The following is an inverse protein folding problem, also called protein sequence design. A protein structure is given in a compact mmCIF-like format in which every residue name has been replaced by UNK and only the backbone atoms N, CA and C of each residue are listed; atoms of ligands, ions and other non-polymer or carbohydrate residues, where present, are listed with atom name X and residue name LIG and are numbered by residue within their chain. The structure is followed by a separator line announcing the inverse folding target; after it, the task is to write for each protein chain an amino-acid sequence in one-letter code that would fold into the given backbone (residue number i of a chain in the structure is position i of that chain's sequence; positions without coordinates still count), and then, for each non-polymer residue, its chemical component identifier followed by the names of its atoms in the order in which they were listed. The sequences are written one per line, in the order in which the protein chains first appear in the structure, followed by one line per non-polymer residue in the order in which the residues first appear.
data_IF_635770309692
#
_entry.id   IF_635770309692
#
_cell.length_a   1.000
_cell.length_b   1.000
_cell.length_c   1.000
_cell.angle_alpha   90.00
_cell.angle_beta   90.00
_cell.angle_gamma   90.00
#
_symmetry.space_group_name_H-M   'P 1'
#
loop_
_entity.id
_entity.type
_entity.pdbx_description
1 polymer ?
#
# COMPACT_ATOMS: atom_id res chain seq x y z
N UNK A 1 30.78 15.55 9.97
CA UNK A 1 30.23 17.45 10.24
C UNK A 1 31.78 17.87 10.53
N UNK A 2 32.18 18.54 9.46
CA UNK A 2 33.32 19.81 9.43
C UNK A 2 32.18 21.12 9.45
N UNK A 3 32.51 22.20 9.44
CA UNK A 3 31.91 23.80 9.32
C UNK A 3 30.67 23.92 9.79
N UNK A 4 29.94 23.23 10.28
CA UNK A 4 28.36 24.62 11.07
C UNK A 4 28.94 25.34 12.65
N UNK A 5 29.80 25.05 12.87
CA UNK A 5 30.34 25.49 14.66
C UNK A 5 30.42 27.31 14.25
N UNK A 6 30.92 27.63 12.83
CA UNK A 6 31.12 29.64 12.49
C UNK A 6 29.96 30.05 12.68
N UNK A 7 28.42 29.32 11.73
CA UNK A 7 27.61 29.72 11.10
C UNK A 7 26.45 30.09 12.13
N UNK A 8 26.34 29.36 13.27
CA UNK A 8 24.64 28.77 14.29
C UNK A 8 25.45 29.21 15.56
N UNK A 9 23.88 30.34 15.93
CA UNK A 9 23.93 30.95 16.88
C UNK A 9 23.54 29.61 18.19
N UNK A 10 22.67 28.75 18.22
CA UNK A 10 22.44 27.95 19.10
C UNK A 10 21.89 26.50 18.29
N UNK A 11 22.98 24.93 19.22
CA UNK A 11 22.53 23.99 18.26
C UNK A 11 22.03 23.32 19.56
N UNK A 12 20.74 22.62 19.71
CA UNK A 12 20.68 21.36 20.55
C UNK A 12 20.29 19.68 19.64
N UNK A 13 21.22 18.53 20.52
CA UNK A 13 21.01 17.30 20.06
C UNK A 13 20.79 16.62 20.85
N UNK A 14 19.60 16.03 20.43
CA UNK A 14 18.59 15.05 21.53
C UNK A 14 18.91 13.59 20.68
N UNK A 15 18.95 12.35 21.51
CA UNK A 15 18.68 10.82 20.80
C UNK A 15 16.95 11.14 21.15
N UNK A 16 16.79 10.25 19.73
CA UNK A 16 14.89 10.55 19.86
C UNK A 16 15.06 9.15 19.48
N UNK A 17 13.61 7.99 19.64
CA UNK A 17 13.11 7.27 19.11
C UNK A 17 11.84 7.74 18.16
N UNK A 18 11.52 7.69 16.81
CA UNK A 18 10.21 8.40 16.02
C UNK A 18 9.45 7.47 16.23
N UNK A 19 8.34 7.54 16.37
CA UNK A 19 7.10 6.70 16.30
C UNK A 19 6.84 6.30 14.84
N UNK A 20 6.28 5.01 13.73
CA UNK A 20 5.75 4.93 12.58
C UNK A 20 5.06 4.10 13.03
N UNK A 21 3.94 3.37 11.54
CA UNK A 21 3.60 2.05 11.46
C UNK A 21 4.33 1.72 10.61
N UNK A 22 4.32 0.53 10.36
CA UNK A 22 3.88 -0.23 8.94
C UNK A 22 2.74 -0.55 9.21
N UNK A 23 1.88 -0.61 7.81
CA UNK A 23 0.47 -1.25 7.69
C UNK A 23 0.37 -2.04 6.54
N UNK A 24 -0.70 -3.46 6.59
CA UNK A 24 -0.67 -3.80 5.56
C UNK A 24 -2.33 -3.98 5.37
N UNK A 25 -2.53 -3.58 4.15
CA UNK A 25 -4.27 -3.69 3.61
C UNK A 25 -4.31 -4.36 2.32
N UNK A 26 -6.20 -4.94 2.57
CA UNK A 26 -6.68 -4.82 1.09
C UNK A 26 -7.56 -4.47 1.29
N UNK A 27 -7.95 -3.64 0.03
CA UNK A 27 -9.03 -2.68 -0.29
C UNK A 27 -10.06 -3.40 -1.48
N UNK A 28 -11.04 -4.31 -1.95
CA UNK A 28 -12.06 -4.02 -2.64
C UNK A 28 -12.45 -3.18 -2.98
N UNK A 29 -13.01 -3.20 -4.46
CA UNK A 29 -13.82 -2.13 -5.17
C UNK A 29 -14.68 -2.59 -6.71
N UNK A 30 -15.25 -2.33 -6.92
CA UNK A 30 -16.09 -2.54 -8.09
C UNK A 30 -15.70 -2.00 -9.40
N UNK A 31 -15.49 -2.44 -10.73
CA UNK A 31 -14.68 -1.66 -11.34
C UNK A 31 -15.61 -2.15 -12.67
N UNK A 32 -16.09 -0.71 -13.53
CA UNK A 32 -16.70 -1.02 -14.49
C UNK A 32 -16.06 0.08 -15.52
N UNK A 33 -16.21 -0.76 -16.71
CA UNK A 33 -15.85 -0.10 -18.06
C UNK A 33 -16.71 1.09 -18.69
N UNK A 34 -16.29 2.63 -18.59
CA UNK A 34 -17.21 3.67 -18.99
C UNK A 34 -16.43 4.43 -19.90
N UNK A 35 -16.77 5.19 -21.05
CA UNK A 35 -16.89 5.93 -21.95
C UNK A 35 -16.18 7.49 -21.65
N UNK A 36 -15.29 7.78 -22.05
CA UNK A 36 -14.54 9.15 -21.90
C UNK A 36 -15.78 10.19 -22.71
N UNK A 37 -16.38 9.79 -23.40
CA UNK A 37 -16.93 10.88 -24.41
C UNK A 37 -18.74 11.48 -24.31
N UNK A 38 -19.14 11.92 -23.33
CA UNK A 38 -20.39 12.48 -23.48
C UNK A 38 -21.15 12.67 -25.05
N UNK A 39 -20.18 12.81 -26.18
CA UNK A 39 -20.65 13.13 -27.47
C UNK A 39 -21.41 12.05 -28.14
N UNK A 40 -22.59 12.08 -28.75
CA UNK A 40 -23.64 11.27 -29.30
C UNK A 40 -23.69 10.14 -30.22
N UNK A 41 -22.00 9.83 -30.14
CA UNK A 41 -21.23 8.22 -30.51
C UNK A 41 -20.98 7.67 -28.55
N UNK A 42 -22.32 7.35 -28.34
CA UNK A 42 -22.15 6.65 -27.19
C UNK A 42 -21.64 5.43 -27.92
N UNK A 43 -20.40 4.83 -27.85
CA UNK A 43 -19.70 3.08 -28.09
C UNK A 43 -20.67 2.50 -27.18
N UNK A 44 -21.33 1.58 -27.85
CA UNK A 44 -22.23 0.47 -26.78
C UNK A 44 -21.24 -0.46 -25.65
N UNK A 45 -22.60 -0.30 -24.56
CA UNK A 45 -22.37 -1.31 -23.69
C UNK A 45 -21.05 -2.05 -24.22
N UNK A 46 -21.56 -3.22 -24.72
CA UNK A 46 -20.92 -4.22 -25.00
C UNK A 46 -19.73 -4.37 -26.25
N UNK A 47 -19.25 -3.11 -27.26
CA UNK A 47 -18.46 -3.01 -27.46
C UNK A 47 -17.21 -3.21 -26.53
N UNK A 48 -17.36 -1.86 -24.96
CA UNK A 48 -16.76 -1.15 -24.13
C UNK A 48 -16.40 -2.70 -23.81
N UNK A 49 -17.15 -3.75 -23.15
CA UNK A 49 -17.24 -4.89 -21.84
C UNK A 49 -16.68 -5.62 -23.08
N UNK A 50 -16.39 -5.84 -24.40
CA UNK A 50 -15.66 -6.50 -25.20
C UNK A 50 -13.73 -6.36 -25.09
N UNK A 51 -13.41 -4.74 -25.08
CA UNK A 51 -12.77 -4.75 -25.25
C UNK A 51 -11.73 -4.41 -23.85
N UNK A 52 -12.79 -4.06 -23.01
CA UNK A 52 -12.15 -3.99 -21.61
C UNK A 52 -12.38 -4.75 -20.22
N UNK A 53 -13.13 -5.88 -20.87
CA UNK A 53 -13.87 -7.09 -19.98
C UNK A 53 -14.94 -6.04 -18.77
N UNK A 54 -15.55 -7.33 -18.38
CA UNK A 54 -17.12 -7.01 -17.85
C UNK A 54 -16.66 -6.06 -16.44
N UNK A 55 -17.94 -5.65 -15.78
CA UNK A 55 -17.82 -5.48 -14.35
C UNK A 55 -17.27 -6.65 -13.85
N UNK A 56 -15.96 -5.85 -12.63
CA UNK A 56 -15.81 -6.92 -11.87
C UNK A 56 -15.32 -6.30 -10.75
N UNK A 57 -14.71 -7.16 -9.64
CA UNK A 57 -14.20 -6.52 -8.18
C UNK A 57 -12.75 -6.99 -8.69
N UNK A 58 -12.25 -5.44 -7.98
CA UNK A 58 -10.72 -5.40 -8.22
C UNK A 58 -10.27 -5.87 -6.92
N UNK A 59 -9.04 -6.31 -6.23
CA UNK A 59 -8.51 -6.01 -5.23
C UNK A 59 -7.18 -5.23 -5.36
N UNK A 60 -7.02 -4.46 -4.29
CA UNK A 60 -5.63 -3.69 -4.03
C UNK A 60 -5.44 -4.04 -2.62
N UNK A 61 -3.74 -4.54 -2.80
CA UNK A 61 -3.06 -4.98 -1.85
C UNK A 61 -2.05 -4.39 -1.34
N UNK A 62 -1.56 -3.53 -0.12
CA UNK A 62 -0.70 -2.98 0.29
C UNK A 62 0.13 -3.94 0.95
N UNK A 63 1.60 -4.01 1.04
CA UNK A 63 2.36 -4.28 1.93
C UNK A 63 3.42 -3.76 2.30
N UNK A 64 4.09 -3.69 3.67
CA UNK A 64 4.78 -2.72 4.35
C UNK A 64 4.77 -1.04 3.97
N UNK A 65 3.59 -0.50 4.12
CA UNK A 65 3.31 0.52 3.65
C UNK A 65 3.82 1.30 4.74
N UNK A 66 3.57 2.77 4.89
CA UNK A 66 4.26 3.44 6.09
C UNK A 66 2.91 4.68 6.25
N UNK A 67 2.74 4.34 7.35
CA UNK A 67 2.06 5.97 8.03
C UNK A 67 2.78 6.56 9.08
N UNK A 68 2.52 7.86 9.64
CA UNK A 68 3.46 8.48 10.49
C UNK A 68 3.09 7.63 11.98
N UNK A 69 3.81 7.95 13.09
CA UNK A 69 3.12 7.72 14.19
C UNK A 69 2.78 8.79 15.10
N UNK A 70 2.96 9.65 14.44
CA UNK A 70 2.96 11.34 14.79
C UNK A 70 3.01 12.55 14.27
N UNK A 71 2.24 13.30 14.67
CA UNK A 71 1.79 14.79 13.22
C UNK A 71 3.28 15.75 13.78
N UNK A 72 4.23 15.97 14.67
CA UNK A 72 5.37 16.62 15.11
C UNK A 72 6.18 15.73 14.91
N UNK A 73 6.21 15.22 13.09
CA UNK A 73 6.96 13.95 12.54
C UNK A 73 8.04 14.47 11.45
N UNK A 74 8.93 14.86 11.72
CA UNK A 74 9.99 14.37 10.79
C UNK A 74 9.81 13.10 9.65
N UNK A 75 9.33 12.43 9.86
CA UNK A 75 8.82 10.88 10.04
C UNK A 75 8.21 10.93 9.06
N UNK A 76 6.92 11.77 9.30
CA UNK A 76 5.29 11.87 8.87
C UNK A 76 5.76 11.74 7.28
N UNK A 77 6.57 12.15 6.53
CA UNK A 77 6.85 12.36 4.89
C UNK A 77 7.72 11.34 5.07
N UNK A 78 8.90 10.62 5.69
CA UNK A 78 9.73 9.48 5.05
C UNK A 78 9.38 8.80 4.42
N UNK A 79 8.93 8.43 3.34
CA UNK A 79 8.88 7.18 2.22
C UNK A 79 10.53 6.64 2.63
N UNK A 80 10.16 5.90 3.51
CA UNK A 80 11.28 4.61 3.93
C UNK A 80 11.30 3.67 2.36
N UNK A 81 11.12 4.35 0.75
CA UNK A 81 11.53 3.71 -0.13
C UNK A 81 12.82 2.78 -0.30
N UNK A 82 12.66 1.77 0.54
CA UNK A 82 13.74 0.60 0.99
C UNK A 82 15.39 1.11 0.40
N UNK A 83 15.61 2.44 0.84
CA UNK A 83 16.89 3.18 1.25
C UNK A 83 17.68 1.91 1.74
N UNK A 84 18.86 1.62 1.41
CA UNK A 84 19.71 0.47 1.94
C UNK A 84 20.12 1.07 3.43
N UNK A 85 19.85 2.22 3.94
CA UNK A 85 19.79 2.63 5.11
C UNK A 85 18.96 2.38 5.99
N UNK A 86 17.68 2.15 5.93
CA UNK A 86 16.57 1.70 6.44
C UNK A 86 16.02 0.42 6.70
N UNK A 87 17.29 -0.28 6.98
CA UNK A 87 16.92 -2.24 7.15
C UNK A 87 15.58 -2.29 7.82
N UNK A 88 15.08 -3.14 7.64
CA UNK A 88 13.88 -3.56 9.06
C UNK A 88 14.75 -4.33 10.30
N UNK A 89 15.91 -5.25 9.95
CA UNK A 89 17.04 -5.48 11.13
C UNK A 89 17.27 -4.10 12.12
N UNK A 90 17.60 -3.49 11.75
CA UNK A 90 18.10 -1.76 12.40
C UNK A 90 16.67 -0.93 13.12
N UNK A 91 15.69 -1.36 13.23
CA UNK A 91 14.57 -0.83 12.99
C UNK A 91 14.39 -1.31 14.96
N UNK A 92 13.61 -0.59 15.87
CA UNK A 92 13.39 -0.97 17.16
C UNK A 92 12.03 -1.56 17.48
N UNK A 93 10.71 -2.51 17.90
CA UNK A 93 10.05 -3.10 18.07
C UNK A 93 9.02 -2.13 19.03
N UNK A 94 8.08 -1.81 18.94
CA UNK A 94 7.43 -0.94 20.20
C UNK A 94 7.38 -1.80 21.18
N UNK A 95 7.75 -1.49 22.44
CA UNK A 95 7.70 -2.43 23.55
C UNK A 95 7.55 -1.48 24.87
N UNK A 96 7.04 -1.51 25.64
CA UNK A 96 6.58 -0.40 26.79
C UNK A 96 7.57 0.18 27.70
N UNK A 97 8.64 -1.01 28.06
CA UNK A 97 9.80 -0.50 28.66
C UNK A 97 10.61 0.55 28.08
N UNK A 98 10.38 0.43 26.48
CA UNK A 98 11.25 1.75 25.88
C UNK A 98 11.43 3.16 27.03
N UNK A 99 9.87 3.46 26.92
CA UNK A 99 9.71 4.48 28.02
C UNK A 99 10.25 4.82 29.22
N UNK A 100 11.53 3.65 29.96
CA UNK A 100 11.84 3.82 30.94
C UNK A 100 13.43 4.23 30.90
N UNK A 101 14.07 4.68 30.00
CA UNK A 101 15.12 5.18 29.38
C UNK A 101 15.28 6.57 29.22
N UNK A 102 15.85 7.21 30.33
CA UNK A 102 15.74 8.75 30.87
C UNK A 102 16.82 9.46 29.44
N UNK A 103 17.68 8.75 28.83
CA UNK A 103 18.30 9.52 28.27
C UNK A 103 17.99 9.42 26.70
N UNK A 104 16.91 8.96 26.36
CA UNK A 104 16.51 8.96 24.79
C UNK A 104 15.16 9.52 24.69
N UNK A 105 14.40 10.24 24.29
CA UNK A 105 13.20 10.82 23.92
C UNK A 105 12.15 10.08 23.21
N UNK A 106 11.50 9.23 23.69
CA UNK A 106 10.71 8.09 23.37
C UNK A 106 9.28 9.61 23.33
N UNK A 107 9.27 9.83 21.37
CA UNK A 107 7.77 10.00 21.04
C UNK A 107 6.88 9.57 21.41
N UNK A 108 5.98 9.98 21.85
CA UNK A 108 4.68 8.85 21.77
C UNK A 108 3.88 8.93 20.20
N UNK A 109 3.11 7.74 20.09
CA UNK A 109 1.96 7.99 19.02
C UNK A 109 1.14 8.62 19.21
N UNK A 110 0.79 9.53 18.57
CA UNK A 110 -0.46 10.41 18.29
C UNK A 110 -1.48 10.28 17.19
N UNK A 111 -1.27 9.26 15.96
CA UNK A 111 -1.91 8.97 14.60
C UNK A 111 -2.61 7.49 14.86
N UNK A 112 -3.51 7.20 14.58
CA UNK A 112 -3.81 5.99 14.00
C UNK A 112 -4.31 5.56 12.70
N UNK A 113 -3.26 4.69 11.76
CA UNK A 113 -3.60 4.49 10.51
C UNK A 113 -5.13 3.60 10.09
N UNK A 114 -5.91 3.05 11.29
CA UNK A 114 -7.29 2.51 10.98
C UNK A 114 -8.16 4.15 10.80
N UNK A 115 -8.00 5.00 11.45
CA UNK A 115 -9.25 5.87 11.78
C UNK A 115 -8.79 6.55 9.97
N UNK A 116 -7.67 6.82 9.92
CA UNK A 116 -7.02 7.57 8.45
C UNK A 116 -7.48 6.56 7.18
N UNK A 117 -7.38 5.57 7.12
CA UNK A 117 -7.50 4.69 6.06
C UNK A 117 -9.02 3.69 5.91
N UNK A 118 -9.34 3.18 7.52
CA UNK A 118 -10.55 2.56 7.07
C UNK A 118 -11.78 3.71 6.61
N UNK A 119 -11.87 4.81 6.97
CA UNK A 119 -13.22 5.44 6.82
C UNK A 119 -12.54 6.45 5.36
N UNK A 120 -11.87 6.70 5.26
CA UNK A 120 -10.95 7.74 3.65
C UNK A 120 -10.99 6.85 2.92
N UNK A 121 -10.51 5.88 2.70
CA UNK A 121 -10.19 4.80 1.72
C UNK A 121 -11.15 4.60 0.67
N UNK A 122 -12.08 3.86 1.06
CA UNK A 122 -13.15 4.13 0.75
C UNK A 122 -14.12 5.19 -0.10
N UNK A 123 -14.19 6.35 0.73
CA UNK A 123 -14.53 7.77 0.13
C UNK A 123 -14.05 8.23 -1.05
N UNK A 124 -12.59 7.89 -0.57
CA UNK A 124 -11.52 8.70 -1.59
C UNK A 124 -11.44 7.39 -2.93
N UNK A 125 -12.18 6.67 -3.08
CA UNK A 125 -12.04 5.68 -4.29
C UNK A 125 -13.35 5.71 -4.71
N UNK A 126 -14.52 6.02 -4.14
CA UNK A 126 -15.59 6.27 -4.86
C UNK A 126 -15.83 7.55 -6.14
N UNK A 127 -16.49 6.73 -7.80
CA UNK A 127 -16.78 7.55 -8.14
C UNK A 127 -15.22 7.61 -8.82
N UNK A 128 -14.35 7.14 -8.62
CA UNK A 128 -12.70 7.48 -9.44
C UNK A 128 -12.93 6.67 -11.00
N UNK A 129 -12.25 7.92 -11.77
CA UNK A 129 -12.45 7.30 -12.90
C UNK A 129 -11.06 7.12 -13.38
N UNK A 130 -10.28 6.13 -13.87
CA UNK A 130 -8.86 5.76 -14.61
C UNK A 130 -8.67 5.39 -15.62
N UNK A 131 -8.27 6.24 -16.60
CA UNK A 131 -7.96 6.14 -17.99
C UNK A 131 -7.15 4.35 -18.09
N UNK A 132 -8.31 4.21 -19.05
CA UNK A 132 -7.34 2.47 -19.89
C UNK A 132 -6.46 3.15 -20.45
N UNK A 133 -5.00 2.50 -20.89
CA UNK A 133 -4.30 2.37 -21.89
C UNK A 133 -4.43 1.71 -22.81
N UNK A 134 -5.52 0.53 -22.78
CA UNK A 134 -5.65 -0.48 -24.00
C UNK A 134 -6.55 0.17 -24.58
N UNK A 135 -7.91 0.85 -24.06
CA UNK A 135 -8.39 1.62 -25.03
C UNK A 135 -8.74 3.12 -25.12
N UNK A 136 -8.25 3.66 -26.25
CA UNK A 136 -7.99 5.25 -26.31
C UNK A 136 -9.11 5.92 -25.74
N UNK A 137 -10.60 5.61 -25.70
CA UNK A 137 -11.44 6.58 -25.46
C UNK A 137 -12.10 5.72 -23.66
N UNK A 138 -11.39 4.60 -23.64
CA UNK A 138 -12.26 3.76 -22.48
C UNK A 138 -11.41 4.31 -20.91
N UNK A 139 -12.58 4.47 -19.54
CA UNK A 139 -11.65 4.33 -18.91
C UNK A 139 -12.73 3.93 -17.64
N UNK A 140 -11.91 3.57 -16.46
CA UNK A 140 -12.70 2.71 -15.47
C UNK A 140 -13.15 3.08 -14.58
N UNK A 141 -14.36 3.10 -14.04
CA UNK A 141 -15.02 3.68 -12.67
C UNK A 141 -14.85 2.63 -11.88
N UNK A 142 -14.24 3.11 -10.44
CA UNK A 142 -14.13 2.59 -9.31
C UNK A 142 -15.43 2.87 -8.63
N UNK A 143 -15.94 2.03 -8.10
CA UNK A 143 -17.48 2.71 -7.02
C UNK A 143 -17.30 0.97 -5.88
N UNK A 144 -18.20 1.45 -4.79
CA UNK A 144 -18.56 0.02 -3.49
C UNK A 144 -16.97 -0.06 -3.08
N UNK A 145 -16.03 0.79 -2.83
CA UNK A 145 -14.60 0.91 -2.38
C UNK A 145 -15.35 -0.04 -0.66
N UNK A 146 -14.22 -1.28 -0.79
CA UNK A 146 -14.33 -1.83 1.06
C UNK A 146 -12.91 -2.35 1.47
N UNK A 147 -12.90 -1.52 2.77
CA UNK A 147 -11.07 -2.26 3.58
C UNK A 147 -11.66 -3.43 3.51
N UNK A 148 -10.65 -5.21 3.39
CA UNK A 148 -11.30 -6.21 3.64
C UNK A 148 -10.58 -6.58 4.61
N UNK A 149 -8.75 -6.00 4.88
CA UNK A 149 -8.07 -5.98 5.81
C UNK A 149 -7.38 -5.54 5.73
N UNK A 150 -7.00 -4.93 7.40
CA UNK A 150 -5.75 -3.88 7.91
C UNK A 150 -5.26 -4.44 8.86
N UNK A 151 -4.03 -4.44 9.45
CA UNK A 151 -3.20 -4.47 10.14
C UNK A 151 -1.72 -3.43 10.25
N UNK A 152 -1.70 -3.05 11.61
CA UNK A 152 -0.49 -1.63 11.68
C UNK A 152 0.40 -2.35 12.98
N UNK A 153 1.49 -2.51 12.65
CA UNK A 153 3.15 -2.82 13.62
C UNK A 153 3.44 -1.57 13.36
N UNK A 154 3.26 -1.08 15.26
CA UNK A 154 3.88 -0.27 16.09
C UNK A 154 5.37 -0.31 15.76
N UNK A 155 6.09 0.45 15.17
CA UNK A 155 7.91 0.67 15.53
C UNK A 155 8.15 2.35 15.57
N UNK A 156 9.34 1.86 16.45
CA UNK A 156 10.54 3.27 16.64
C UNK A 156 11.59 3.28 15.78
N UNK A 157 11.78 4.32 15.44
CA UNK A 157 13.09 4.67 14.62
C UNK A 157 13.99 5.51 15.31
N UNK A 158 14.98 4.70 15.70
CA UNK A 158 16.38 5.17 16.49
C UNK A 158 17.13 6.75 15.69
N UNK A 159 16.72 8.25 15.72
CA UNK A 159 17.05 8.74 15.82
C UNK A 159 17.97 9.87 16.65
N UNK A 160 19.19 10.96 15.89
CA UNK A 160 19.48 12.04 16.63
C UNK A 160 18.77 13.05 15.55
N UNK A 161 18.01 14.21 16.29
CA UNK A 161 17.40 15.25 16.13
C UNK A 161 18.22 16.69 16.57
N UNK A 162 18.72 17.39 16.08
CA UNK A 162 19.46 18.50 15.93
C UNK A 162 18.50 19.65 15.30
N UNK A 163 18.39 20.30 16.06
CA UNK A 163 18.22 22.12 15.73
C UNK A 163 18.45 22.57 16.46
N UNK A 164 18.74 23.65 15.03
CA UNK A 164 19.63 25.27 15.08
C UNK A 164 19.21 26.05 14.16
N UNK A 165 19.77 27.15 14.65
CA UNK A 165 19.16 28.30 14.35
C UNK A 165 20.46 29.24 13.74
N UNK A 166 20.16 29.78 11.90
CA UNK A 166 21.59 30.63 11.86
C UNK A 166 21.72 31.86 12.15
N UNK A 167 22.92 32.27 12.54
CA UNK A 167 23.39 33.85 13.19
C UNK A 167 22.98 34.63 12.00
N UNK A 168 22.60 34.41 11.05
CA UNK A 168 22.46 35.37 9.34
C UNK A 168 20.94 35.55 9.75
N UNK A 169 19.92 34.55 10.06
CA UNK A 169 18.60 34.59 9.75
C UNK A 169 18.02 34.87 11.49
N UNK A 170 18.38 35.98 12.18
CA UNK A 170 17.19 35.77 13.95
C UNK A 170 15.71 35.86 13.42
N UNK A 171 15.33 35.91 12.24
CA UNK A 171 14.29 35.53 12.31
C UNK A 171 13.26 34.76 11.23
N UNK A 172 14.74 33.77 10.91
CA UNK A 172 13.75 32.63 10.07
C UNK A 172 13.68 31.76 11.41
N UNK A 173 12.45 30.43 11.27
CA UNK A 173 12.46 29.60 12.63
C UNK A 173 13.11 28.66 12.85
N UNK A 174 13.33 27.87 13.69
CA UNK A 174 14.82 26.74 14.02
C UNK A 174 14.42 26.02 12.78
N UNK A 175 15.75 25.95 12.31
CA UNK A 175 15.93 24.42 11.22
C UNK A 175 16.34 23.13 12.29
N UNK A 176 15.42 21.92 11.80
CA UNK A 176 15.32 20.47 11.62
C UNK A 176 16.13 19.79 11.40
N UNK A 177 17.17 18.98 12.15
CA UNK A 177 17.95 18.02 11.02
C UNK A 177 17.69 16.70 11.50
N UNK A 178 17.38 15.51 11.07
CA UNK A 178 17.10 13.98 11.44
C UNK A 178 17.91 13.63 11.26
N UNK A 179 18.58 12.77 11.63
CA UNK A 179 20.14 11.69 11.40
C UNK A 179 19.51 10.01 11.65
N UNK A 180 19.59 9.29 11.46
CA UNK A 180 19.47 7.98 11.49
C UNK A 180 20.75 7.48 12.35
N UNK A 181 20.50 7.08 13.51
CA UNK A 181 21.48 6.28 14.55
C UNK A 181 22.04 4.92 13.82
N UNK A 182 21.31 4.29 13.27
CA UNK A 182 21.57 2.98 12.82
C UNK A 182 22.94 2.51 11.83
N UNK A 183 23.51 3.38 11.30
CA UNK A 183 24.55 3.44 10.18
C UNK A 183 25.96 4.49 10.41
N UNK A 184 26.55 3.73 10.10
CA UNK A 184 28.00 4.63 10.27
C UNK A 184 27.82 5.75 8.78
N UNK A 185 27.12 5.54 7.73
CA UNK A 185 26.19 6.63 6.88
C UNK A 185 25.30 6.63 7.30
N UNK A 186 24.80 7.48 7.98
CA UNK A 186 23.51 7.93 8.24
C UNK A 186 22.59 8.71 7.63
N UNK A 187 21.39 8.44 7.35
CA UNK A 187 20.68 9.09 5.97
C UNK A 187 20.05 10.44 6.65
N UNK A 188 20.20 11.64 6.36
CA UNK A 188 20.21 12.84 6.46
C UNK A 188 18.97 13.36 6.19
N UNK A 189 17.80 14.13 7.17
CA UNK A 189 16.29 14.50 6.72
C UNK A 189 16.53 16.16 7.20
N UNK A 190 16.15 16.97 6.14
CA UNK A 190 15.81 18.11 6.84
C UNK A 190 14.63 18.71 6.88
N UNK A 191 13.86 19.31 8.01
CA UNK A 191 12.67 19.98 7.70
C UNK A 191 12.38 21.22 6.83
N UNK A 192 11.66 21.37 6.50
CA UNK A 192 11.34 22.92 5.40
C UNK A 192 9.85 23.27 6.15
N UNK A 193 9.73 24.20 7.28
CA UNK A 193 8.29 24.83 8.04
C UNK A 193 7.97 25.09 6.56
N UNK A 194 8.19 25.85 5.50
CA UNK A 194 7.09 26.64 4.02
C UNK A 194 6.59 25.81 3.52
N UNK A 195 6.94 24.65 3.54
CA UNK A 195 6.39 23.48 2.39
C UNK A 195 5.19 22.73 3.39
N UNK A 196 3.95 22.10 2.78
CA UNK A 196 3.11 21.89 3.22
C UNK A 196 2.84 20.28 2.92
N UNK A 197 1.65 19.25 3.22
CA UNK A 197 1.80 18.11 2.82
C UNK A 197 3.00 17.24 2.32
N UNK A 198 3.12 16.31 1.22
CA UNK A 198 3.90 14.86 1.21
C UNK A 198 5.27 15.85 0.85
N UNK A 199 5.63 17.31 0.73
CA UNK A 199 6.62 17.66 0.11
C UNK A 199 7.10 18.22 1.44
N UNK A 200 6.37 18.43 2.98
CA UNK A 200 7.06 19.28 3.75
C UNK A 200 8.68 18.76 4.19
N UNK A 201 9.47 17.26 4.09
CA UNK A 201 9.99 16.88 4.20
C UNK A 201 11.04 15.86 2.64
N UNK A 202 12.35 16.28 2.52
CA UNK A 202 12.94 15.91 1.67
C UNK A 202 13.30 14.19 1.64
N UNK A 203 12.22 13.09 1.21
CA UNK A 203 13.00 12.51 0.52
C UNK A 203 11.57 11.53 -0.36
N UNK A 204 11.77 11.36 -1.81
CA UNK A 204 11.02 10.57 -2.53
C UNK A 204 11.12 9.09 -2.30
N UNK A 205 9.79 8.68 -1.89
CA UNK A 205 9.65 7.09 -2.36
C UNK A 205 8.20 7.04 -2.36
N UNK A 206 7.45 5.40 -2.56
CA UNK A 206 6.44 5.18 -2.69
C UNK A 206 5.71 5.12 -0.90
N UNK A 207 4.50 6.00 -0.44
CA UNK A 207 4.12 5.72 0.77
C UNK A 207 3.34 4.25 0.55
N UNK A 208 2.66 3.95 -0.25
CA UNK A 208 1.89 2.94 -0.74
C UNK A 208 2.40 2.16 -1.77
N UNK A 209 2.59 0.74 -0.79
CA UNK A 209 3.30 -0.38 -2.64
C UNK A 209 1.76 -0.71 -2.77
N UNK A 210 1.62 -0.31 -3.24
CA UNK A 210 -0.06 -1.12 -3.80
C UNK A 210 0.27 -2.10 -4.87
N UNK A 211 -0.31 -3.40 -5.12
CA UNK A 211 -0.73 -4.20 -6.11
C UNK A 211 -1.80 -3.77 -6.51
N UNK A 212 -2.43 -4.29 -7.75
CA UNK A 212 -4.00 -4.73 -8.01
C UNK A 212 -3.88 -5.75 -9.11
N UNK A 213 -5.17 -6.55 -8.72
CA UNK A 213 -5.30 -7.65 -9.42
C UNK A 213 -5.75 -7.25 -10.63
N UNK A 214 -5.67 -5.99 -11.78
CA UNK A 214 -5.43 -5.09 -12.89
C UNK A 214 -4.14 -5.29 -13.49
N UNK A 215 -3.67 -6.12 -14.14
CA UNK A 215 -2.34 -6.50 -14.40
C UNK A 215 -1.88 -5.47 -15.89
N UNK A 216 -2.94 -4.89 -16.89
CA UNK A 216 -3.08 -4.07 -17.70
C UNK A 216 -2.77 -2.62 -16.79
N UNK A 217 -3.08 -2.18 -15.52
CA UNK A 217 -2.46 -1.12 -14.71
C UNK A 217 -1.58 -1.14 -14.24
N UNK A 218 -0.84 -2.03 -14.27
CA UNK A 218 1.00 -2.42 -13.93
C UNK A 218 1.55 -1.96 -15.53
N UNK A 219 1.10 -2.28 -16.44
CA UNK A 219 2.03 -1.94 -17.75
C UNK A 219 1.71 -0.82 -18.00
N UNK A 220 2.84 -0.05 -18.80
CA UNK A 220 2.44 0.91 -19.67
C UNK A 220 4.00 1.53 -19.55
N UNK A 221 4.48 1.84 -21.20
CA UNK A 221 5.42 3.04 -21.60
C UNK A 221 4.94 4.26 -21.62
N UNK A 222 5.09 5.58 -20.63
CA UNK A 222 4.70 7.14 -20.63
C UNK A 222 4.49 7.64 -19.45
N UNK A 223 3.85 8.44 -20.42
CA UNK A 223 3.39 9.79 -18.92
C UNK A 223 2.35 8.88 -18.09
N UNK A 224 2.40 8.09 -16.68
CA UNK A 224 2.18 7.83 -15.49
C UNK A 224 0.78 6.33 -15.72
N UNK A 225 1.26 5.06 -15.68
CA UNK A 225 -0.14 3.75 -15.66
C UNK A 225 -0.68 4.19 -14.51
N UNK A 226 -2.25 3.99 -14.97
CA UNK A 226 -3.37 3.78 -14.22
C UNK A 226 -2.99 3.58 -13.03
N UNK A 227 -2.22 2.60 -12.37
CA UNK A 227 -2.00 2.60 -10.85
C UNK A 227 -1.31 3.36 -10.30
N UNK A 228 -0.61 4.04 -10.95
CA UNK A 228 0.38 5.49 -10.37
C UNK A 228 -0.74 6.72 -10.44
N UNK A 229 -2.11 6.86 -11.16
CA UNK A 229 -2.59 7.98 -11.37
C UNK A 229 -3.53 7.28 -10.14
N UNK A 230 -4.15 6.50 -9.19
CA UNK A 230 -4.69 5.46 -8.73
C UNK A 230 -3.83 5.70 -7.18
N UNK A 231 -2.19 5.46 -6.92
CA UNK A 231 -1.61 6.46 -5.72
C UNK A 231 -1.69 7.46 -5.75
N UNK A 232 -1.41 7.95 -6.84
CA UNK A 232 -1.17 9.76 -6.74
C UNK A 232 -2.35 10.40 -6.04
N UNK A 233 -3.37 9.90 -6.11
CA UNK A 233 -5.05 10.36 -5.96
C UNK A 233 -5.45 9.94 -4.57
N UNK A 234 -5.08 8.62 -3.77
CA UNK A 234 -4.64 8.09 -2.65
C UNK A 234 -3.82 8.61 -1.72
N UNK A 235 -2.54 9.11 -2.53
CA UNK A 235 -1.86 10.14 -1.68
C UNK A 235 -2.22 11.30 -1.17
N UNK A 236 -2.82 11.86 -2.21
CA UNK A 236 -3.63 13.34 -2.11
C UNK A 236 -5.10 13.54 -1.40
N UNK A 237 -5.83 12.74 -1.12
CA UNK A 237 -6.92 12.63 -0.46
C UNK A 237 -7.03 12.08 0.78
N UNK A 238 -6.41 10.70 0.76
CA UNK A 238 -5.84 10.22 1.92
C UNK A 238 -4.77 10.30 2.63
N UNK A 239 -3.67 10.40 2.10
CA UNK A 239 -2.60 11.12 2.82
C UNK A 239 -2.32 12.31 3.09
N UNK A 240 -1.85 12.53 4.39
CA UNK A 240 -1.63 13.90 4.35
C UNK A 240 -2.53 14.62 5.07
N UNK A 241 -3.26 13.93 5.44
CA UNK A 241 -4.27 14.41 6.43
C UNK A 241 -4.42 13.58 8.05
N UNK A 242 -3.52 14.24 8.75
CA UNK A 242 -3.70 13.28 9.75
C UNK A 242 -4.33 13.66 10.81
N UNK A 243 -5.06 13.29 11.51
CA UNK A 243 -5.73 13.40 12.80
C UNK A 243 -4.93 12.42 14.02
N UNK A 244 -4.80 13.49 14.75
CA UNK A 244 -4.44 13.50 16.45
C UNK A 244 -5.62 12.51 17.17
N UNK A 245 -5.02 11.37 17.16
CA UNK A 245 -6.37 10.82 18.04
C UNK A 245 -5.33 9.90 18.65
N UNK A 246 -6.30 9.36 20.29
CA UNK A 246 -6.07 8.46 21.03
C UNK A 246 -5.44 7.32 20.27
N UNK A 247 -4.50 6.43 20.37
CA UNK A 247 -4.29 5.34 20.07
C UNK A 247 -5.01 3.93 20.74
N UNK A 248 -5.80 3.46 20.14
CA UNK A 248 -6.35 2.56 20.95
C UNK A 248 -5.58 0.65 20.70
N UNK A 249 -4.69 1.02 22.13
CA UNK A 249 -3.75 0.01 22.19
C UNK A 249 -4.16 -1.16 22.25
N UNK A 250 -5.78 -1.31 22.65
CA UNK A 250 -6.64 -3.11 22.55
C UNK A 250 -7.08 -3.07 21.29
N UNK A 251 -7.24 -2.58 20.24
CA UNK A 251 -7.33 -2.80 18.67
C UNK A 251 -6.57 -3.76 18.26
N UNK A 252 -7.02 -5.14 18.29
CA UNK A 252 -6.56 -6.43 18.12
C UNK A 252 -5.92 -5.88 16.04
N UNK A 253 -5.97 -5.21 15.51
CA UNK A 253 -5.48 -4.88 14.19
C UNK A 253 -4.36 -4.31 14.65
N UNK A 254 -3.77 -3.84 15.77
CA UNK A 254 -2.33 -3.61 16.47
C UNK A 254 -1.60 -4.71 16.61
N UNK A 255 -0.56 -5.13 15.71
CA UNK A 255 0.02 -6.14 15.94
C UNK A 255 1.60 -6.23 16.68
N UNK A 256 1.75 -6.89 17.18
CA UNK A 256 3.83 -6.89 17.53
C UNK A 256 3.97 -6.93 16.83
N UNK A 257 5.22 -6.59 16.11
CA UNK A 257 6.13 -6.79 14.94
C UNK A 257 7.22 -7.65 15.69
N UNK A 258 8.18 -8.61 15.18
CA UNK A 258 7.92 -9.16 13.72
C UNK A 258 6.98 -9.97 13.73
N UNK A 259 5.90 -10.20 14.92
CA UNK A 259 5.90 -12.07 14.88
C UNK A 259 4.44 -12.33 14.19
N UNK A 260 3.89 -11.20 13.71
CA UNK A 260 2.63 -11.41 12.86
C UNK A 260 2.48 -11.03 11.47
N UNK A 261 3.92 -10.47 10.97
CA UNK A 261 3.93 -9.23 8.93
C UNK A 261 4.13 -10.56 8.34
N UNK A 262 4.75 -11.83 8.79
CA UNK A 262 4.43 -12.60 7.95
C UNK A 262 3.38 -13.35 7.48
N UNK A 263 2.85 -14.29 8.46
CA UNK A 263 1.63 -14.47 8.69
C UNK A 263 0.46 -13.96 7.75
N UNK A 264 0.20 -12.35 8.23
CA UNK A 264 -0.89 -11.57 7.18
C UNK A 264 0.15 -11.35 5.85
N UNK A 265 1.07 -11.47 5.75
CA UNK A 265 1.22 -10.99 4.29
C UNK A 265 1.64 -12.35 3.53
N UNK A 266 1.52 -13.75 4.00
CA UNK A 266 0.97 -15.11 3.06
C UNK A 266 -0.72 -14.91 3.48
N UNK A 267 -1.48 -14.63 4.20
CA UNK A 267 -2.77 -14.80 3.97
C UNK A 267 -3.32 -13.64 2.90
N UNK A 268 -2.58 -12.38 2.89
CA UNK A 268 -2.67 -11.08 1.92
C UNK A 268 -2.16 -11.66 0.49
N UNK A 269 -1.12 -12.56 0.20
CA UNK A 269 -0.94 -12.99 -0.71
C UNK A 269 -2.04 -13.75 -1.56
N UNK A 270 -2.11 -14.84 -0.73
CA UNK A 270 -3.31 -16.04 -1.40
C UNK A 270 -4.64 -15.14 -1.89
N UNK A 271 -4.84 -13.94 -0.77
CA UNK A 271 -6.20 -13.52 -0.74
C UNK A 271 -6.42 -12.72 -2.52
N UNK A 272 -4.95 -11.78 -2.58
CA UNK A 272 -4.99 -11.42 -4.01
C UNK A 272 -4.54 -12.46 -5.21
N UNK A 273 -4.11 -13.65 -4.84
CA UNK A 273 -4.22 -14.49 -5.93
C UNK A 273 -5.88 -15.64 -5.62
N UNK A 274 -6.49 -15.30 -5.04
CA UNK A 274 -8.21 -15.63 -5.53
C UNK A 274 -8.75 -14.84 -6.56
N UNK A 275 -8.41 -13.23 -5.77
CA UNK A 275 -8.81 -12.39 -6.35
C UNK A 275 -8.42 -12.48 -8.29
N UNK A 276 -7.11 -12.81 -8.24
CA UNK A 276 -6.83 -12.56 -9.75
C UNK A 276 -7.54 -13.45 -10.23
N UNK A 277 -7.87 -14.77 -9.90
CA UNK A 277 -8.06 -15.81 -10.14
C UNK A 277 -9.68 -15.60 -11.08
N UNK A 278 -10.58 -15.04 -9.96
CA UNK A 278 -11.73 -14.50 -9.81
C UNK A 278 -12.04 -13.45 -10.62
N UNK A 279 -11.38 -12.48 -11.08
CA UNK A 279 -11.21 -11.90 -11.98
C UNK A 279 -10.94 -12.47 -13.40
N UNK A 280 -9.97 -13.51 -13.64
CA UNK A 280 -9.71 -14.27 -14.70
C UNK A 280 -10.91 -14.84 -14.97
N UNK A 281 -11.93 -15.57 -14.32
CA UNK A 281 -13.03 -16.09 -14.84
C UNK A 281 -14.35 -15.21 -15.14
N UNK A 282 -14.32 -14.35 -14.32
CA UNK A 282 -14.79 -12.92 -14.67
C UNK A 282 -15.10 -12.45 -15.95
N UNK A 283 -13.71 -12.48 -16.75
CA UNK A 283 -13.51 -12.26 -18.11
C UNK A 283 -13.86 -13.26 -19.14
N UNK A 284 -14.14 -14.49 -18.71
CA UNK A 284 -14.20 -15.80 -19.72
C UNK A 284 -15.68 -16.21 -19.67
N UNK A 285 -16.52 -15.56 -18.51
CA UNK A 285 -17.81 -15.87 -18.70
C UNK A 285 -18.64 -15.63 -19.75
N UNK A 286 -18.91 -14.49 -20.35
CA UNK A 286 -19.45 -14.06 -21.51
C UNK A 286 -18.92 -14.50 -22.87
N UNK A 287 -17.48 -15.48 -22.85
CA UNK A 287 -17.29 -15.92 -24.39
C UNK A 287 -17.85 -17.22 -24.43
N UNK A 288 -17.96 -17.52 -25.83
CA UNK A 288 -18.23 -19.04 -26.50
C UNK A 288 -17.23 -20.00 -25.98
N UNK A 289 -17.72 -21.33 -25.17
CA UNK A 289 -17.79 -22.38 -24.57
C UNK A 289 -16.65 -22.88 -25.58
N UNK A 290 -17.02 -23.38 -27.03
CA UNK A 290 -16.32 -23.91 -28.06
C UNK A 290 -15.24 -23.46 -28.69
N UNK A 291 -14.95 -21.59 -28.25
CA UNK A 291 -14.03 -21.06 -28.84
C UNK A 291 -12.48 -21.43 -28.22
N UNK A 292 -11.89 -21.61 -29.43
CA UNK A 292 -10.44 -21.71 -28.78
C UNK A 292 -9.55 -20.38 -28.22
N UNK A 293 -8.62 -20.33 -27.24
CA UNK A 293 -8.30 -19.20 -26.74
C UNK A 293 -6.56 -19.93 -26.07
N UNK A 294 -5.83 -18.87 -25.78
CA UNK A 294 -4.57 -19.35 -25.33
C UNK A 294 -4.43 -19.67 -23.78
N UNK A 295 -4.67 -20.80 -23.08
CA UNK A 295 -4.28 -21.17 -21.91
C UNK A 295 -3.12 -21.69 -21.49
N UNK A 296 -3.21 -21.77 -20.44
CA UNK A 296 -1.02 -22.29 -19.33
C UNK A 296 -2.32 -23.82 -19.10
N UNK A 297 -0.95 -24.59 -19.48
CA UNK A 297 -1.04 -25.86 -19.49
C UNK A 297 0.66 -26.80 -18.94
N UNK A 298 0.05 -27.75 -18.43
CA UNK A 298 1.39 -28.61 -18.03
C UNK A 298 2.53 -28.48 -18.88
N UNK A 299 3.44 -28.74 -18.93
CA UNK A 299 4.49 -29.58 -19.83
C UNK A 299 4.44 -31.04 -20.30
N UNK A 300 3.95 -31.69 -21.45
CA UNK A 300 3.43 -32.80 -21.70
C UNK A 300 4.45 -33.89 -21.09
N UNK A 301 3.45 -34.68 -20.34
CA UNK A 301 4.17 -35.77 -19.78
C UNK A 301 4.62 -35.16 -18.09
N UNK A 302 4.40 -33.61 -17.69
CA UNK A 302 4.09 -33.79 -16.45
C UNK A 302 2.79 -33.58 -16.19
N UNK A 303 1.82 -34.28 -14.29
CA UNK A 303 0.96 -33.59 -13.73
C UNK A 303 0.75 -32.06 -13.81
N UNK A 304 -0.35 -31.29 -14.02
CA UNK A 304 -0.82 -29.92 -14.05
C UNK A 304 0.27 -29.67 -12.31
N UNK A 305 -0.29 -30.21 -11.00
CA UNK A 305 0.46 -30.15 -10.09
C UNK A 305 1.94 -29.54 -10.06
N UNK A 306 2.37 -30.31 -10.94
CA UNK A 306 4.27 -30.79 -10.81
C UNK A 306 4.91 -29.35 -11.57
N UNK A 307 4.18 -28.97 -12.54
CA UNK A 307 4.88 -28.19 -13.64
C UNK A 307 5.37 -26.73 -13.22
N UNK A 308 6.52 -26.40 -12.48
CA UNK A 308 6.96 -25.02 -12.50
C UNK A 308 7.00 -23.91 -13.21
N UNK A 309 6.84 -24.67 -14.14
CA UNK A 309 6.85 -23.44 -15.57
C UNK A 309 5.38 -23.64 -16.60
N UNK A 310 4.29 -23.27 -16.39
CA UNK A 310 2.93 -23.47 -17.34
C UNK A 310 3.43 -22.96 -18.88
N UNK A 311 3.09 -23.76 -19.90
CA UNK A 311 3.43 -23.17 -21.16
C UNK A 311 1.92 -22.88 -21.80
N UNK A 312 2.42 -22.23 -22.76
CA UNK A 312 0.50 -21.65 -23.71
C UNK A 312 0.62 -22.60 -24.74
N UNK A 313 -0.98 -23.12 -24.11
CA UNK A 313 -1.61 -24.00 -24.82
C UNK A 313 -3.00 -23.66 -25.60
N UNK A 314 -3.53 -24.22 -26.63
CA UNK A 314 -4.59 -23.89 -27.21
C UNK A 314 -5.84 -24.24 -26.18
N UNK A 315 -6.84 -24.14 -26.20
CA UNK A 315 -7.51 -24.88 -25.21
C UNK A 315 -8.90 -24.50 -25.37
N UNK A 316 -9.98 -25.09 -25.59
CA UNK A 316 -11.28 -24.49 -25.48
C UNK A 316 -11.42 -23.55 -24.15
N UNK A 317 -12.72 -22.43 -24.27
CA UNK A 317 -13.01 -21.60 -23.36
C UNK A 317 -13.61 -22.43 -21.60
N UNK A 318 -14.20 -23.69 -22.05
CA UNK A 318 -14.95 -24.51 -21.05
C UNK A 318 -13.94 -25.33 -20.05
N UNK A 319 -12.89 -25.91 -21.05
CA UNK A 319 -11.63 -26.27 -20.74
C UNK A 319 -11.20 -25.24 -19.51
N UNK A 320 -10.83 -24.05 -19.70
CA UNK A 320 -10.47 -23.25 -19.22
C UNK A 320 -10.67 -22.76 -17.98
N UNK A 321 -12.03 -22.78 -18.52
CA UNK A 321 -12.95 -22.32 -17.21
C UNK A 321 -13.34 -23.30 -15.91
N UNK A 322 -13.06 -24.40 -16.31
CA UNK A 322 -12.90 -26.02 -15.55
C UNK A 322 -11.92 -25.38 -14.63
N UNK A 323 -10.73 -25.58 -15.38
CA UNK A 323 -9.58 -24.90 -14.51
C UNK A 323 -9.38 -23.90 -13.30
N UNK A 324 -9.68 -22.74 -14.22
CA UNK A 324 -9.68 -21.58 -13.14
C UNK A 324 -10.75 -22.26 -11.81
N UNK A 325 -11.97 -22.62 -12.52
CA UNK A 325 -12.82 -22.63 -11.38
C UNK A 325 -12.03 -24.17 -9.90
N UNK A 326 -11.83 -25.19 -10.64
CA UNK A 326 -10.98 -25.74 -10.02
C UNK A 326 -9.71 -25.04 -9.35
N UNK A 327 -9.05 -24.26 -9.57
CA UNK A 327 -7.73 -23.69 -8.91
C UNK A 327 -8.57 -22.55 -8.15
N UNK A 328 -9.40 -22.16 -8.47
CA UNK A 328 -10.02 -20.80 -7.38
C UNK A 328 -10.69 -21.72 -5.87
N UNK A 329 -11.23 -22.74 -5.72
CA UNK A 329 -11.97 -23.76 -5.16
C UNK A 329 -10.29 -24.33 -4.33
N UNK A 330 -9.54 -24.75 -4.75
CA UNK A 330 -8.09 -25.02 -4.05
C UNK A 330 -7.19 -23.96 -3.41
N UNK A 331 -7.65 -22.54 -4.10
CA UNK A 331 -7.22 -21.59 -3.15
C UNK A 331 -7.45 -21.04 -2.06
N UNK A 332 -9.31 -21.58 -2.41
CA UNK A 332 -9.99 -20.93 -1.24
C UNK A 332 -9.85 -21.74 0.00
N UNK A 333 -9.49 -22.86 -0.15
CA UNK A 333 -9.12 -23.66 0.92
C UNK A 333 -7.95 -23.52 1.50
N UNK A 334 -6.73 -22.83 1.14
CA UNK A 334 -5.24 -22.44 1.39
C UNK A 334 -5.88 -21.07 2.21
N UNK A 335 -6.62 -20.14 1.38
CA UNK A 335 -6.86 -18.93 2.01
C UNK A 335 -7.52 -19.29 3.69
N UNK A 336 -8.49 -19.51 3.96
CA UNK A 336 -9.52 -20.26 4.84
C UNK A 336 -8.06 -20.94 6.02
N UNK A 337 -7.28 -21.85 5.52
CA UNK A 337 -6.12 -22.32 6.51
C UNK A 337 -4.89 -21.39 6.78
N UNK A 338 -5.03 -20.13 6.14
CA UNK A 338 -3.71 -19.01 6.04
C UNK A 338 -4.13 -17.60 7.13
N UNK A 339 -5.87 -18.02 7.05
CA UNK A 339 -6.14 -16.56 7.85
C UNK A 339 -6.12 -17.15 9.35
N UNK A 340 -5.20 -15.52 9.61
CA UNK A 340 -5.33 -15.02 11.06
C UNK A 340 -6.26 -15.45 11.99
N UNK A 341 -5.93 -15.75 13.58
CA UNK A 341 -6.83 -16.51 14.33
C UNK A 341 -7.13 -15.04 15.02
N UNK A 342 -6.51 -13.92 15.22
CA UNK A 342 -6.70 -12.29 15.11
C UNK A 342 -7.89 -12.13 14.72
N UNK A 343 -7.55 -12.34 13.31
CA UNK A 343 -8.44 -11.97 11.83
C UNK A 343 -9.80 -12.26 12.28
N UNK A 344 -10.19 -13.60 12.05
CA UNK A 344 -11.47 -14.39 12.28
C UNK A 344 -12.11 -13.94 13.58
N UNK A 345 -11.12 -14.05 14.97
CA UNK A 345 -11.96 -13.27 16.19
C UNK A 345 -12.48 -11.79 15.59
N UNK A 346 -11.69 -10.67 15.56
CA UNK A 346 -11.84 -9.80 14.73
C UNK A 346 -13.08 -9.51 13.67
N UNK A 347 -12.89 -10.05 12.87
CA UNK A 347 -14.47 -10.39 11.87
C UNK A 347 -15.71 -10.95 12.31
N UNK A 348 -15.53 -11.87 13.82
CA UNK A 348 -16.51 -12.13 14.36
C UNK A 348 -17.25 -11.15 15.36
N UNK A 349 -16.39 -9.92 15.71
CA UNK A 349 -17.31 -8.64 16.90
C UNK A 349 -17.78 -8.00 15.96
N UNK A 350 -17.39 -7.91 14.49
CA UNK A 350 -18.43 -6.88 13.78
C UNK A 350 -19.01 -7.23 13.11
N UNK A 351 -19.50 -8.92 12.88
CA UNK A 351 -20.89 -9.17 12.43
C UNK A 351 -21.97 -9.26 14.17
#
# INVERSE_FOLDING_TARGET
MPDVKESVSSMQVRKAYIPFWYYDMAISADVKPCSTTNSAEKESLEALTKAMGPPRQMLGIGFDCYWPGHTWDPVSYLSFGQSAATRMEKLVPFTSDLYQDKDVEVIPFTVNPFNDITDRAPEALENLTVNSLTHKHGMYTINNAQVLFNAAYPIYWPVYIAQFTDKKETQEPPKTVVIGAHSNDPPLYQWDAKKTGSEQWINNGPWVKLDVTEPEWQMGFGNQPPLRQLVHRFLTQVVGQFQTNAVDWEDERIQAYPNYENQNKDYLKQLFKVWAERNMLSRIEGMDENQKTIGLGAVPGTSEAASKNPRLQVKTVSEIRQEIESRVSDELVKLEELEPVWFKEYNKKKQ
#
